data_IF_963860951986
#
_entry.id   IF_963860951986
#
_cell.length_a   1.000
_cell.length_b   1.000
_cell.length_c   1.000
_cell.angle_alpha   90.00
_cell.angle_beta   90.00
_cell.angle_gamma   90.00
#
_symmetry.space_group_name_H-M   'P 1'
#
loop_
_entity.id
_entity.type
_entity.pdbx_description
1 polymer ?
#
# COMPACT_ATOMS: atom_id res chain seq x y z
N UNK A 1 4.05 28.95 2.09
CA UNK A 1 3.46 27.66 1.84
C UNK A 1 1.77 27.35 2.17
N UNK A 2 1.28 26.35 1.89
CA UNK A 2 0.37 26.04 2.85
C UNK A 2 0.52 25.38 4.51
N UNK A 3 0.06 25.52 5.55
CA UNK A 3 0.13 24.71 6.48
C UNK A 3 -0.61 22.98 5.62
N UNK A 4 0.19 22.13 6.29
CA UNK A 4 -0.46 20.89 6.14
C UNK A 4 -0.42 20.00 6.99
N UNK A 5 -1.47 19.65 7.73
CA UNK A 5 -1.37 18.22 9.18
C UNK A 5 -2.09 17.13 8.53
N UNK A 6 -1.22 16.15 8.98
CA UNK A 6 -1.26 14.68 8.68
C UNK A 6 -1.81 14.13 10.30
N UNK A 7 -3.25 13.52 10.09
CA UNK A 7 -3.70 12.78 11.24
C UNK A 7 -3.68 11.36 10.88
N UNK A 8 -3.37 10.63 11.84
CA UNK A 8 -3.24 9.20 11.43
C UNK A 8 -3.42 8.24 13.36
N UNK A 9 -4.28 7.41 12.76
CA UNK A 9 -5.12 6.99 14.19
C UNK A 9 -3.60 6.30 14.87
N UNK A 10 -3.20 5.07 14.16
CA UNK A 10 -2.19 4.13 14.58
C UNK A 10 -0.90 5.37 15.30
N UNK A 11 -0.06 4.39 16.11
CA UNK A 11 0.99 4.97 16.79
C UNK A 11 2.01 5.45 15.82
N UNK A 12 1.96 4.87 14.87
CA UNK A 12 2.82 5.30 13.35
C UNK A 12 2.22 4.86 12.28
N UNK A 13 2.92 6.00 11.14
CA UNK A 13 2.34 5.69 9.72
C UNK A 13 2.77 4.05 9.58
N UNK A 14 1.31 3.42 8.81
CA UNK A 14 1.50 2.25 8.58
C UNK A 14 1.46 1.08 9.76
N UNK A 15 1.48 1.14 10.82
CA UNK A 15 1.05 0.51 11.47
C UNK A 15 0.15 -0.20 11.78
N UNK A 16 -1.04 0.14 11.24
CA UNK A 16 -2.25 -0.66 10.63
C UNK A 16 -2.35 -1.22 9.45
N UNK A 17 -1.32 -1.67 8.80
CA UNK A 17 -1.11 -1.84 7.39
C UNK A 17 -0.34 -3.31 7.25
N UNK A 18 -1.00 -4.33 7.22
CA UNK A 18 -1.04 -6.03 7.50
C UNK A 18 -0.29 -5.87 5.59
N UNK A 19 -0.27 -5.36 4.84
CA UNK A 19 -0.12 -5.71 3.29
C UNK A 19 1.23 -5.01 3.40
N UNK A 20 2.26 -6.10 2.86
CA UNK A 20 3.23 -5.57 1.72
C UNK A 20 2.51 -5.19 0.46
N UNK A 21 3.12 -5.38 -0.53
CA UNK A 21 2.52 -5.40 -2.06
C UNK A 21 3.92 -4.75 -3.25
N UNK A 22 3.69 -4.89 -4.21
CA UNK A 22 4.15 -4.41 -5.27
C UNK A 22 3.86 -2.85 -5.83
N UNK A 23 5.33 -2.30 -5.35
CA UNK A 23 5.24 -0.82 -5.60
C UNK A 23 5.86 -0.10 -7.05
N UNK A 24 4.98 0.27 -7.82
CA UNK A 24 5.32 0.67 -8.96
C UNK A 24 6.15 2.27 -9.11
N UNK A 25 7.18 2.49 -9.16
CA UNK A 25 7.80 3.69 -9.28
C UNK A 25 7.30 5.06 -9.98
N UNK A 26 6.37 4.59 -10.89
CA UNK A 26 6.23 5.64 -11.93
C UNK A 26 5.47 6.95 -11.13
N UNK A 27 4.80 6.91 -9.91
CA UNK A 27 4.16 8.34 -9.62
C UNK A 27 4.88 8.85 -8.50
N UNK A 28 5.80 7.90 -8.13
CA UNK A 28 6.56 8.51 -6.76
C UNK A 28 7.65 9.02 -7.11
N UNK A 29 8.66 8.27 -8.24
CA UNK A 29 9.71 8.92 -9.21
C UNK A 29 9.20 10.63 -9.27
N UNK A 30 8.54 10.83 -10.28
CA UNK A 30 7.89 12.27 -9.68
C UNK A 30 7.33 13.26 -9.07
N UNK A 31 7.40 12.38 -7.65
CA UNK A 31 7.29 13.43 -6.61
C UNK A 31 8.77 13.23 -5.93
N UNK A 32 8.63 12.12 -5.77
CA UNK A 32 10.56 12.02 -5.01
C UNK A 32 11.79 11.50 -5.92
N UNK A 33 12.29 11.89 -7.07
CA UNK A 33 12.84 11.52 -7.83
C UNK A 33 14.34 10.44 -7.17
N UNK A 34 14.88 9.36 -7.27
CA UNK A 34 15.59 8.42 -6.96
C UNK A 34 14.79 8.27 -5.57
N UNK A 35 13.74 7.92 -5.26
CA UNK A 35 12.92 7.72 -3.93
C UNK A 35 14.23 6.18 -3.18
N UNK A 36 13.90 5.58 -4.09
CA UNK A 36 14.56 4.43 -4.11
C UNK A 36 15.87 3.95 -3.38
N UNK A 37 16.81 4.88 -3.74
CA UNK A 37 17.98 4.65 -3.03
C UNK A 37 17.59 5.37 -1.32
N UNK A 38 16.69 5.52 -0.61
CA UNK A 38 16.85 5.63 0.71
C UNK A 38 15.68 4.80 1.09
N UNK A 39 14.24 5.10 0.21
CA UNK A 39 13.19 4.20 0.49
C UNK A 39 13.34 2.84 0.88
N UNK A 40 12.75 2.45 2.24
CA UNK A 40 13.35 0.48 2.90
C UNK A 40 12.39 -0.52 1.76
N UNK A 41 12.87 -0.33 0.63
CA UNK A 41 12.31 -1.39 -0.79
C UNK A 41 12.81 -2.43 -0.58
N UNK A 42 12.00 -3.49 -0.63
CA UNK A 42 12.99 -5.13 -0.60
C UNK A 42 13.49 -5.32 -1.83
N UNK A 43 12.85 -5.42 -2.77
CA UNK A 43 13.68 -6.05 -3.98
C UNK A 43 12.94 -5.40 -4.60
N UNK A 44 13.74 -5.20 -5.99
CA UNK A 44 13.52 -5.06 -7.65
C UNK A 44 12.95 -5.89 -8.10
N UNK A 45 11.28 -5.85 -8.39
CA UNK A 45 10.67 -6.67 -9.36
C UNK A 45 11.01 -6.92 -10.74
N UNK A 46 11.81 -8.16 -11.30
CA UNK A 46 12.61 -8.54 -12.44
C UNK A 46 11.70 -9.73 -13.03
N UNK A 47 11.25 -10.37 -12.10
CA UNK A 47 10.60 -12.10 -12.71
C UNK A 47 8.58 -11.48 -12.23
N UNK A 48 7.89 -11.70 -12.88
CA UNK A 48 6.46 -11.66 -13.09
C UNK A 48 5.82 -13.40 -13.11
N UNK A 49 5.65 -13.90 -12.81
CA UNK A 49 5.06 -15.25 -12.96
C UNK A 49 3.77 -15.38 -12.59
N UNK A 50 2.64 -15.36 -13.51
CA UNK A 50 1.46 -16.07 -13.54
C UNK A 50 0.77 -17.12 -13.97
N UNK A 51 0.03 -17.31 -13.10
CA UNK A 51 0.25 -19.46 -12.84
C UNK A 51 -1.58 -19.48 -12.40
N UNK A 52 -1.84 -19.92 -13.69
CA UNK A 52 -3.13 -20.53 -13.58
C UNK A 52 -3.52 -22.24 -12.75
N UNK A 53 -4.20 -22.19 -11.97
CA UNK A 53 -3.97 -23.62 -11.37
C UNK A 53 -5.13 -24.54 -11.52
N UNK A 54 -5.00 -25.44 -11.42
CA UNK A 54 -6.16 -26.50 -11.03
C UNK A 54 -5.73 -27.57 -9.62
N UNK A 55 -6.50 -28.07 -9.09
CA UNK A 55 -6.08 -28.98 -8.11
C UNK A 55 -4.27 -29.75 -8.38
N UNK A 56 -4.51 -30.33 -9.41
CA UNK A 56 -3.87 -31.51 -9.77
C UNK A 56 -2.53 -30.77 -10.77
N UNK A 57 -2.60 -29.73 -11.34
CA UNK A 57 -1.56 -29.13 -12.61
C UNK A 57 -1.84 -27.52 -12.52
N UNK A 58 -0.73 -27.11 -13.14
CA UNK A 58 -0.82 -25.62 -13.16
C UNK A 58 0.01 -25.41 -14.47
N UNK A 59 -0.74 -24.29 -15.29
CA UNK A 59 0.36 -23.54 -16.58
C UNK A 59 0.65 -21.85 -15.58
N UNK A 60 1.67 -21.86 -15.78
CA UNK A 60 2.89 -20.37 -15.36
C UNK A 60 3.32 -20.27 -16.75
N UNK A 61 2.77 -18.77 -16.59
CA UNK A 61 3.69 -17.98 -17.59
C UNK A 61 4.92 -16.60 -17.22
N UNK A 62 5.97 -16.87 -17.37
CA UNK A 62 6.74 -15.98 -16.38
C UNK A 62 7.46 -15.73 -17.48
N UNK A 63 7.86 -14.08 -16.71
CA UNK A 63 8.25 -13.35 -17.60
C UNK A 63 9.39 -12.01 -16.74
N UNK A 64 10.28 -12.12 -17.60
CA UNK A 64 11.78 -11.83 -16.80
C UNK A 64 12.19 -10.45 -17.71
N UNK A 65 12.12 -9.47 -16.76
CA UNK A 65 12.93 -7.98 -17.83
C UNK A 65 13.83 -8.14 -17.21
N UNK A 66 14.90 -8.63 -17.90
CA UNK A 66 16.52 -8.91 -17.70
C UNK A 66 17.34 -7.15 -18.31
N UNK A 67 16.38 -6.33 -18.55
CA UNK A 67 16.99 -4.74 -19.09
C UNK A 67 17.04 -3.50 -18.39
N UNK A 68 18.07 -3.03 -18.21
CA UNK A 68 17.98 -1.84 -17.49
C UNK A 68 16.88 -0.71 -17.23
N UNK A 69 15.51 -0.94 -16.91
CA UNK A 69 14.56 0.41 -17.07
C UNK A 69 14.58 1.45 -16.41
N UNK A 70 13.66 2.28 -16.91
CA UNK A 70 14.31 3.42 -16.48
C UNK A 70 13.64 3.62 -15.04
N UNK A 71 13.87 4.31 -14.41
CA UNK A 71 13.47 4.58 -12.67
C UNK A 71 11.53 4.96 -12.66
N UNK A 72 11.55 5.13 -13.39
CA UNK A 72 9.89 5.18 -13.29
C UNK A 72 9.00 4.15 -13.85
N UNK A 73 9.92 3.27 -14.61
CA UNK A 73 9.00 1.83 -14.65
C UNK A 73 9.51 0.84 -13.87
N UNK A 74 10.34 0.84 -13.01
CA UNK A 74 10.66 0.07 -12.19
C UNK A 74 9.51 0.08 -10.63
N UNK A 75 9.26 -1.43 -10.27
CA UNK A 75 8.65 -1.88 -9.41
C UNK A 75 9.21 -2.82 -8.35
N UNK A 76 9.10 -2.60 -7.28
CA UNK A 76 9.76 -3.02 -5.72
C UNK A 76 8.82 -3.65 -5.21
N UNK A 77 9.31 -4.45 -4.12
CA UNK A 77 8.23 -5.28 -3.25
C UNK A 77 8.87 -4.37 -2.13
N UNK A 78 7.69 -3.94 -1.21
CA UNK A 78 7.89 -3.39 -0.09
C UNK A 78 6.96 -3.87 0.96
N UNK A 79 7.24 -3.97 2.10
CA UNK A 79 6.85 -4.32 3.58
C UNK A 79 6.06 -2.65 4.18
N UNK A 80 4.47 -2.35 4.09
CA UNK A 80 3.78 -1.09 3.98
C UNK A 80 4.23 -0.60 5.73
N UNK A 81 4.17 -1.34 6.53
CA UNK A 81 4.33 -1.37 7.78
C UNK A 81 6.25 -0.21 8.01
N UNK A 82 7.16 -0.80 7.57
CA UNK A 82 8.35 0.37 6.75
C UNK A 82 8.23 1.13 5.94
N UNK A 83 7.35 0.97 4.78
CA UNK A 83 7.11 2.06 3.47
C UNK A 83 6.88 2.89 4.10
N UNK A 84 5.93 2.90 5.04
CA UNK A 84 4.63 4.13 5.12
C UNK A 84 4.97 5.35 6.38
N UNK A 85 6.09 4.27 6.87
CA UNK A 85 6.90 5.57 7.97
C UNK A 85 7.73 6.19 7.27
N UNK A 86 8.09 5.90 6.97
CA UNK A 86 9.46 6.56 5.88
C UNK A 86 8.74 7.81 5.03
N UNK A 87 7.61 7.11 3.98
CA UNK A 87 6.92 8.15 3.55
C UNK A 87 6.48 9.11 4.24
N UNK A 88 6.03 9.24 5.80
CA UNK A 88 5.87 10.01 6.65
C UNK A 88 6.88 11.19 6.87
N UNK A 89 8.50 10.27 7.08
CA UNK A 89 9.26 11.43 7.09
C UNK A 89 9.71 12.21 6.13
N UNK A 90 9.30 11.40 4.90
CA UNK A 90 9.35 12.37 3.65
C UNK A 90 8.43 13.81 3.67
N UNK A 91 6.96 13.35 4.10
CA UNK A 91 6.26 14.51 4.16
C UNK A 91 6.54 15.75 5.16
N UNK A 92 6.85 15.41 6.68
CA UNK A 92 7.43 16.21 7.57
C UNK A 92 8.67 16.79 6.81
N UNK A 93 9.68 16.28 6.24
CA UNK A 93 10.78 17.04 5.87
C UNK A 93 10.10 18.05 4.32
N UNK A 94 9.35 17.60 4.30
CA UNK A 94 8.57 18.99 3.10
C UNK A 94 7.23 19.82 3.97
N UNK A 95 7.96 19.83 5.39
CA UNK A 95 7.19 20.64 6.02
C UNK A 95 5.57 20.15 6.53
N UNK A 96 5.18 19.17 6.18
CA UNK A 96 3.83 19.09 7.08
C UNK A 96 4.16 18.63 8.54
N UNK A 97 3.11 18.81 9.13
CA UNK A 97 3.13 18.35 10.42
C UNK A 97 1.95 16.80 10.84
N UNK A 98 2.95 16.01 11.55
CA UNK A 98 2.08 14.77 11.65
C UNK A 98 1.99 14.52 13.14
N UNK A 99 0.41 13.98 13.07
CA UNK A 99 -0.16 13.82 14.65
C UNK A 99 -0.31 12.26 14.42
N UNK A 100 -0.13 11.06 15.31
CA UNK A 100 -0.17 9.70 15.39
C UNK A 100 -1.23 9.42 16.63
N UNK A 101 -1.67 8.57 16.54
CA UNK A 101 -2.50 7.77 17.47
C UNK A 101 -3.83 8.61 18.04
N UNK A 102 -4.32 9.11 16.66
CA UNK A 102 -5.33 10.29 17.07
C UNK A 102 -6.51 10.12 16.45
N UNK A 103 -7.81 9.48 16.63
CA UNK A 103 -8.87 8.72 15.52
C UNK A 103 -9.51 10.16 15.26
N UNK A 104 -10.07 10.85 14.30
CA UNK A 104 -10.61 11.63 13.60
C UNK A 104 -12.09 10.62 13.70
N UNK A 105 -13.02 11.38 14.81
CA UNK A 105 -14.23 10.89 15.12
C UNK A 105 -15.61 11.52 14.24
N UNK A 106 -15.38 13.00 14.04
CA UNK A 106 -16.29 13.52 12.91
C UNK A 106 -15.30 14.69 12.01
N UNK A 107 -16.36 14.76 10.68
CA UNK A 107 -15.85 15.92 9.88
C UNK A 107 -17.01 17.40 10.46
N UNK A 108 -16.51 18.37 10.52
CA UNK A 108 -17.07 19.41 11.11
C UNK A 108 -17.83 20.10 9.93
N UNK A 109 -18.79 20.54 9.95
CA UNK A 109 -19.76 21.47 8.47
C UNK A 109 -20.44 22.60 9.44
N UNK A 110 -19.71 23.87 8.71
CA UNK A 110 -20.66 24.84 8.57
C UNK A 110 -21.59 25.35 7.50
N UNK A 111 -22.62 26.05 7.13
CA UNK A 111 -23.42 26.31 6.05
C UNK A 111 -22.92 25.21 4.82
N UNK A 112 -23.08 23.94 5.40
CA UNK A 112 -23.14 22.79 3.84
C UNK A 112 -21.41 22.69 3.40
N UNK A 113 -20.15 23.51 4.49
CA UNK A 113 -19.14 23.11 3.36
C UNK A 113 -18.15 22.52 5.01
N UNK A 114 -17.65 21.58 4.51
CA UNK A 114 -16.78 21.07 5.37
C UNK A 114 -15.55 22.20 5.76
N UNK A 115 -15.39 22.18 7.06
CA UNK A 115 -14.25 23.38 7.62
C UNK A 115 -13.36 23.00 8.71
N UNK A 116 -13.37 21.93 8.70
CA UNK A 116 -12.56 21.05 9.55
C UNK A 116 -12.72 19.54 10.34
N UNK A 117 -12.15 19.54 11.26
CA UNK A 117 -12.67 17.80 11.76
C UNK A 117 -12.28 17.84 13.47
N UNK A 118 -13.04 17.01 13.71
CA UNK A 118 -13.18 16.55 15.25
C UNK A 118 -12.54 15.23 15.63
N UNK A 119 -11.42 15.54 16.81
CA UNK A 119 -11.05 14.27 17.14
C UNK A 119 -10.56 14.65 18.50
N UNK A 120 -11.18 13.54 20.10
CA UNK A 120 -11.32 13.69 20.60
C UNK A 120 -11.58 15.21 21.62
N UNK A 121 -12.75 15.29 21.16
CA UNK A 121 -13.45 16.52 21.64
C UNK A 121 -13.44 18.19 20.81
N UNK A 122 -12.19 17.76 20.32
CA UNK A 122 -11.31 18.89 20.35
C UNK A 122 -11.43 19.65 18.42
N UNK A 123 -11.80 20.53 17.76
CA UNK A 123 -12.16 20.71 16.67
C UNK A 123 -10.72 21.29 16.35
N UNK A 124 -10.43 20.89 14.70
CA UNK A 124 -9.34 21.52 14.11
C UNK A 124 -9.73 21.86 12.92
N UNK A 125 -9.78 23.36 12.46
CA UNK A 125 -10.39 23.81 11.87
C UNK A 125 -9.22 23.87 10.17
N UNK A 126 -9.84 23.83 9.17
CA UNK A 126 -9.08 23.33 7.81
C UNK A 126 -9.77 24.18 7.05
N UNK A 127 -8.90 24.66 5.60
CA UNK A 127 -9.80 25.08 4.64
C UNK A 127 -9.83 24.24 3.56
N UNK A 128 -9.29 22.69 3.54
CA UNK A 128 -9.73 21.70 3.14
C UNK A 128 -9.13 20.58 3.98
N UNK A 129 -10.42 19.75 3.35
CA UNK A 129 -9.65 17.84 4.08
C UNK A 129 -9.56 17.13 3.03
N UNK A 130 -8.97 16.22 3.10
CA UNK A 130 -8.59 15.50 2.32
C UNK A 130 -8.51 13.93 3.18
N UNK A 131 -10.03 13.25 2.73
CA UNK A 131 -9.75 12.06 3.39
C UNK A 131 -9.25 10.82 2.74
N UNK A 132 -8.16 10.49 3.63
CA UNK A 132 -7.50 8.92 3.28
C UNK A 132 -7.94 7.94 4.08
N UNK A 133 -8.90 7.83 5.00
CA UNK A 133 -9.22 7.11 5.98
C UNK A 133 -9.14 5.03 5.17
N UNK A 134 -8.88 5.15 4.20
CA UNK A 134 -8.59 4.08 3.29
C UNK A 134 -10.39 3.37 3.26
N UNK A 135 -10.01 2.00 2.91
CA UNK A 135 -11.55 0.80 2.00
C UNK A 135 -12.98 1.39 3.12
N UNK A 136 -12.47 1.63 4.14
CA UNK A 136 -14.16 1.55 4.98
C UNK A 136 -14.63 3.12 5.03
N UNK A 137 -13.78 3.91 4.93
CA UNK A 137 -14.17 5.55 4.42
C UNK A 137 -15.14 5.92 5.26
N UNK A 138 -14.83 5.99 6.59
CA UNK A 138 -16.17 6.17 7.81
C UNK A 138 -16.53 7.33 7.55
N UNK A 139 -15.73 8.35 7.38
CA UNK A 139 -15.98 9.61 7.70
C UNK A 139 -16.48 10.14 6.13
N UNK A 140 -16.23 9.73 5.14
CA UNK A 140 -16.99 9.73 3.86
C UNK A 140 -18.67 9.08 3.52
N UNK A 141 -18.66 7.80 4.50
CA UNK A 141 -20.33 7.55 5.04
C UNK A 141 -20.79 7.99 5.54
N UNK A 142 -20.21 8.61 6.49
CA UNK A 142 -20.83 9.73 7.45
C UNK A 142 -21.80 10.60 6.73
N UNK A 143 -21.19 11.70 5.85
CA UNK A 143 -21.47 12.99 5.11
C UNK A 143 -22.15 12.10 4.23
N UNK A 144 -22.34 11.00 3.74
CA UNK A 144 -22.95 10.74 2.59
C UNK A 144 -22.43 10.85 1.21
N UNK A 145 -21.18 11.10 1.81
CA UNK A 145 -20.25 11.25 0.12
C UNK A 145 -19.50 9.66 -0.12
N UNK A 146 -20.16 8.57 0.14
CA UNK A 146 -19.54 7.49 0.52
C UNK A 146 -20.56 6.63 0.26
N UNK A 147 -21.27 5.46 -0.19
CA UNK A 147 -22.14 4.37 0.45
C UNK A 147 -21.24 2.94 1.23
N UNK A 148 -22.57 2.62 2.33
CA UNK A 148 -21.75 1.32 2.89
C UNK A 148 -20.85 0.46 1.91
N UNK A 149 -20.02 0.17 2.03
CA UNK A 149 -19.41 -1.08 1.71
C UNK A 149 -20.54 -2.12 1.73
N UNK A 150 -21.10 -3.20 0.93
CA UNK A 150 -21.26 -4.52 0.88
C UNK A 150 -20.55 -6.14 0.76
N UNK A 151 -21.02 -6.60 1.36
CA UNK A 151 -19.89 -7.58 1.80
C UNK A 151 -19.48 -8.46 -0.01
N UNK A 152 -20.78 -8.34 -0.67
CA UNK A 152 -20.65 -8.69 -2.38
C UNK A 152 -19.75 -7.73 -2.80
N UNK A 153 -19.10 -6.73 -2.61
CA UNK A 153 -18.61 -5.42 -3.04
C UNK A 153 -16.69 -5.39 -2.42
N UNK A 154 -16.24 -6.65 -2.21
CA UNK A 154 -15.32 -6.71 -1.06
C UNK A 154 -14.92 -7.99 -0.91
N UNK A 155 -13.76 -8.42 -0.82
CA UNK A 155 -13.02 -9.79 -0.74
C UNK A 155 -12.15 -9.43 0.47
N UNK A 156 -12.14 -10.51 1.63
CA UNK A 156 -11.11 -10.68 2.65
C UNK A 156 -9.81 -11.52 2.18
N UNK A 157 -9.14 -10.72 2.57
CA UNK A 157 -7.70 -10.59 2.02
C UNK A 157 -6.70 -11.37 3.23
N UNK A 158 -6.08 -12.47 3.23
CA UNK A 158 -5.07 -12.96 4.57
C UNK A 158 -3.64 -13.07 3.73
N UNK A 159 -2.82 -12.30 4.65
CA UNK A 159 -1.36 -12.04 4.52
C UNK A 159 -0.81 -12.66 5.43
N UNK A 160 0.27 -13.51 4.79
CA UNK A 160 1.80 -14.06 5.77
C UNK A 160 3.08 -13.88 5.31
N UNK A 161 3.83 -13.52 6.52
CA UNK A 161 5.56 -13.14 5.77
C UNK A 161 6.05 -14.09 6.61
N UNK A 162 6.61 -14.53 5.46
CA UNK A 162 7.41 -15.64 5.55
C UNK A 162 9.36 -15.43 5.39
N UNK A 163 9.81 -15.75 6.38
CA UNK A 163 11.32 -15.30 6.65
C UNK A 163 12.29 -16.09 6.28
N UNK A 164 13.02 -16.37 4.93
CA UNK A 164 14.01 -17.56 4.65
C UNK A 164 15.08 -16.85 4.46
N UNK A 165 16.33 -17.20 4.70
CA UNK A 165 17.66 -16.91 4.38
C UNK A 165 17.97 -16.46 2.42
N UNK A 166 18.04 -15.19 2.40
CA UNK A 166 18.81 -14.89 1.31
C UNK A 166 18.96 -15.60 0.04
N UNK A 167 20.21 -16.30 0.28
CA UNK A 167 20.01 -17.85 -0.81
C UNK A 167 19.02 -18.88 -1.08
N UNK A 168 18.38 -19.10 -0.06
CA UNK A 168 17.30 -19.82 -0.27
C UNK A 168 15.77 -19.33 -0.88
N UNK A 169 15.69 -18.14 -0.86
CA UNK A 169 14.58 -16.90 -1.75
C UNK A 169 15.52 -17.01 -3.18
N UNK A 170 16.88 -16.41 -3.23
CA UNK A 170 17.59 -16.61 -4.63
C UNK A 170 17.09 -17.91 -5.69
N UNK A 171 17.97 -19.15 -5.04
CA UNK A 171 17.91 -20.72 -5.25
C UNK A 171 15.84 -20.35 -5.56
N UNK A 172 14.94 -20.75 -5.09
CA UNK A 172 13.73 -20.68 -5.05
C UNK A 172 13.35 -20.19 -6.04
N UNK A 173 13.47 -18.99 -6.16
CA UNK A 173 13.03 -17.71 -7.06
C UNK A 173 13.82 -17.85 -8.39
N UNK A 174 14.70 -18.47 -8.49
CA UNK A 174 15.99 -17.92 -9.59
C UNK A 174 16.66 -16.47 -9.99
N UNK A 175 16.64 -15.64 -8.47
CA UNK A 175 17.23 -14.42 -8.48
C UNK A 175 18.16 -14.48 -8.44
N UNK A 176 19.05 -13.24 -8.67
CA UNK A 176 20.20 -12.86 -8.30
C UNK A 176 20.55 -11.18 -7.83
N UNK A 177 21.55 -10.90 -6.93
CA UNK A 177 21.37 -9.97 -6.33
C UNK A 177 20.32 -9.30 -5.28
N UNK A 178 19.97 -8.14 -5.98
CA UNK A 178 18.82 -7.42 -5.50
C UNK A 178 17.40 -7.71 -6.33
N UNK A 179 17.33 -8.93 -7.12
CA UNK A 179 16.28 -8.87 -8.05
C UNK A 179 14.94 -9.52 -6.86
N UNK A 180 13.74 -9.61 -7.14
CA UNK A 180 12.47 -9.20 -7.12
C UNK A 180 11.64 -10.35 -7.72
N UNK A 181 10.82 -11.16 -7.17
CA UNK A 181 9.86 -12.31 -7.83
C UNK A 181 8.32 -11.90 -7.60
N UNK A 182 7.26 -10.86 -8.50
CA UNK A 182 6.41 -11.24 -8.35
C UNK A 182 5.21 -12.19 -8.77
N UNK A 183 4.88 -13.27 -8.00
CA UNK A 183 3.79 -14.25 -8.98
C UNK A 183 2.26 -13.71 -7.97
N UNK A 184 1.80 -13.98 -9.22
CA UNK A 184 0.22 -14.20 -9.39
C UNK A 184 -0.21 -15.70 -9.54
N UNK A 185 -1.42 -16.19 -9.12
CA UNK A 185 -2.01 -17.45 -8.45
C UNK A 185 -3.71 -16.96 -9.00
N UNK A 186 -4.21 -17.70 -9.98
CA UNK A 186 -5.57 -17.72 -10.23
C UNK A 186 -6.09 -19.19 -10.35
N UNK A 187 -7.40 -19.66 -9.92
CA UNK A 187 -7.84 -21.05 -10.46
C UNK A 187 -8.21 -21.70 -8.67
N UNK A 188 -7.69 -22.87 -8.64
CA UNK A 188 -8.01 -23.80 -7.56
C UNK A 188 -7.40 -22.90 -6.19
N UNK A 189 -6.67 -22.16 -6.32
CA UNK A 189 -6.57 -21.79 -4.85
C UNK A 189 -7.59 -20.80 -4.38
N UNK A 190 -8.97 -20.45 -4.86
CA UNK A 190 -9.77 -19.38 -4.34
C UNK A 190 -11.00 -20.32 -4.19
N UNK A 191 -10.99 -21.95 -4.38
CA UNK A 191 -12.30 -23.05 -4.89
C UNK A 191 -13.12 -22.78 -5.96
N UNK A 192 -12.63 -21.53 -6.65
CA UNK A 192 -14.51 -22.01 -7.66
C UNK A 192 -14.80 -20.12 -7.30
N UNK A 193 -14.66 -19.56 -6.54
CA UNK A 193 -15.15 -18.01 -6.34
C UNK A 193 -13.93 -17.46 -6.74
N UNK A 194 -14.69 -16.19 -7.30
CA UNK A 194 -13.75 -15.00 -7.76
C UNK A 194 -12.60 -14.61 -6.69
N UNK A 195 -11.58 -14.58 -7.09
CA UNK A 195 -9.82 -13.92 -6.28
C UNK A 195 -8.88 -15.00 -6.49
N UNK A 196 -7.85 -14.61 -6.05
CA UNK A 196 -7.10 -15.13 -6.07
C UNK A 196 -6.09 -15.54 -4.88
N UNK A 197 -4.27 -15.64 -5.28
CA UNK A 197 -3.33 -15.12 -4.25
C UNK A 197 -2.32 -14.38 -5.71
N UNK A 198 -1.10 -14.00 -4.39
CA UNK A 198 -0.20 -13.37 -4.94
C UNK A 198 1.08 -13.43 -3.87
N UNK A 199 2.38 -13.24 -4.10
CA UNK A 199 3.03 -13.74 -3.48
C UNK A 199 4.58 -12.79 -3.93
N UNK A 200 5.15 -12.04 -2.94
CA UNK A 200 6.20 -11.27 -3.26
C UNK A 200 7.89 -11.80 -2.88
N UNK A 201 8.98 -11.30 -3.36
CA UNK A 201 9.80 -11.96 -2.31
C UNK A 201 10.55 -10.70 -2.20
#
# INVERSE_FOLDING_TARGET
GAQVLVIERGNSAGAKNVTGGRLYAHSLEHIIPGFADSAPVERLITHEKLAFMTEKSAMTMDYCNGDETSPSQRSYSVLRSKFDAWLMEQAEEAGAQLITGIRVDNLVQRDGKVVGVEADGDVIEAKTVILADGVNSILAEKLGMAKRVKPTDVAVGVKELIELPKSVIEDRFQLQGNQGAACLFAGSPTDGLMGGGFLYT
#
